data_IF_694719965781
#
_entry.id   IF_694719965781
#
_cell.length_a   1.000
_cell.length_b   1.000
_cell.length_c   1.000
_cell.angle_alpha   90.00
_cell.angle_beta   90.00
_cell.angle_gamma   90.00
#
_symmetry.space_group_name_H-M   'P 1'
#
loop_
_entity.id
_entity.type
_entity.pdbx_description
1 polymer ?
#
# COMPACT_ATOMS: atom_id res chain seq x y z
N UNK A 1 3.14 -12.37 20.56
CA UNK A 1 4.63 -12.08 20.36
C UNK A 1 4.27 -10.11 20.46
N UNK A 2 5.25 -9.98 21.26
CA UNK A 2 5.48 -8.54 21.23
C UNK A 2 5.82 -7.83 20.23
N UNK A 3 5.29 -7.10 19.50
CA UNK A 3 5.50 -6.58 17.69
C UNK A 3 6.44 -5.46 18.34
N UNK A 4 6.59 -4.76 19.29
CA UNK A 4 6.75 -3.10 20.16
C UNK A 4 5.96 -2.28 19.79
N UNK A 5 6.46 -1.14 19.44
CA UNK A 5 5.69 -0.05 19.02
C UNK A 5 5.54 0.64 17.80
N UNK A 6 4.86 0.55 17.27
CA UNK A 6 4.78 1.30 16.30
C UNK A 6 5.28 2.94 15.67
N UNK A 7 6.63 2.90 15.19
CA UNK A 7 7.10 4.08 14.29
C UNK A 7 6.25 4.97 13.89
N UNK A 8 6.56 6.32 14.38
CA UNK A 8 5.83 7.09 13.96
C UNK A 8 5.50 7.43 12.13
N UNK A 9 6.44 7.07 11.43
CA UNK A 9 6.03 6.89 10.23
C UNK A 9 5.24 6.38 9.65
N UNK A 10 5.14 4.64 10.54
CA UNK A 10 4.03 4.08 10.12
C UNK A 10 3.32 4.17 10.64
N UNK A 11 2.64 5.23 11.48
CA UNK A 11 1.34 5.60 12.41
C UNK A 11 0.54 6.04 11.94
N UNK A 12 -0.59 5.87 12.22
CA UNK A 12 -1.63 6.87 11.01
C UNK A 12 -1.61 6.39 9.82
N UNK A 13 -0.97 5.08 8.56
CA UNK A 13 -1.32 4.81 7.44
C UNK A 13 -3.21 5.10 7.16
N UNK A 14 -3.89 5.32 6.29
CA UNK A 14 -4.85 4.63 5.60
C UNK A 14 -4.70 3.23 5.22
N UNK A 15 -6.24 2.34 5.11
CA UNK A 15 -5.83 1.26 4.43
C UNK A 15 -4.63 1.42 3.30
N UNK A 16 -5.33 2.34 1.98
CA UNK A 16 -4.89 2.48 1.09
C UNK A 16 -3.35 2.49 0.55
N UNK A 17 -2.57 3.72 2.11
CA UNK A 17 -1.37 3.51 1.99
C UNK A 17 -0.80 2.69 2.40
N UNK A 18 -1.42 1.81 3.54
CA UNK A 18 -0.33 0.17 3.80
C UNK A 18 -0.41 -0.79 2.82
N UNK A 19 -1.60 -0.45 2.19
CA UNK A 19 -1.56 -1.52 0.69
C UNK A 19 -0.45 -0.94 -0.12
N UNK A 20 -0.32 0.06 -0.72
CA UNK A 20 0.54 1.09 -1.38
C UNK A 20 2.07 0.57 -1.01
N UNK A 21 2.26 0.52 0.24
CA UNK A 21 3.85 0.38 0.59
C UNK A 21 3.57 -1.40 1.47
N UNK A 22 2.49 -2.28 1.21
CA UNK A 22 2.93 -3.66 1.27
C UNK A 22 3.54 -4.44 0.23
N UNK A 23 4.51 -5.44 0.42
CA UNK A 23 5.31 -6.45 -0.67
C UNK A 23 4.23 -7.37 -1.16
N UNK A 24 3.11 -7.48 -0.01
CA UNK A 24 2.35 -8.85 -0.49
C UNK A 24 0.91 -8.42 -0.40
N UNK A 25 0.02 -8.59 -1.59
CA UNK A 25 -1.59 -8.18 -1.27
C UNK A 25 -1.93 -9.79 -1.14
N UNK A 26 -2.97 -10.24 0.06
CA UNK A 26 -3.94 -11.30 -0.12
C UNK A 26 -5.24 -10.89 -0.86
N UNK A 27 -5.60 -12.11 -1.75
CA UNK A 27 -6.77 -12.44 -2.77
C UNK A 27 -7.16 -13.28 -1.32
N UNK A 28 -8.67 -13.58 -0.86
CA UNK A 28 -9.44 -14.53 -0.43
C UNK A 28 -10.71 -14.37 -0.73
N UNK A 29 -11.59 -15.23 -0.37
CA UNK A 29 -13.43 -14.62 -0.63
C UNK A 29 -13.68 -15.01 1.13
N UNK A 30 -14.20 -13.77 1.02
CA UNK A 30 -15.08 -13.45 2.43
C UNK A 30 -16.44 -13.33 2.30
N UNK A 31 -17.22 -13.77 2.89
CA UNK A 31 -19.07 -13.60 3.10
C UNK A 31 -19.78 -13.11 4.44
N UNK A 32 -20.56 -12.65 4.20
CA UNK A 32 -21.44 -12.38 5.56
C UNK A 32 -22.29 -13.51 5.37
N UNK A 33 -22.14 -13.74 6.87
CA UNK A 33 -22.98 -15.06 7.65
C UNK A 33 -24.56 -14.10 8.16
N UNK A 34 -25.10 -14.91 8.40
CA UNK A 34 -26.57 -14.94 9.07
C UNK A 34 -25.89 -14.44 10.35
N UNK A 35 -26.50 -13.08 11.03
CA UNK A 35 -26.39 -12.21 12.09
C UNK A 35 -25.33 -11.54 11.96
N UNK A 36 -24.42 -11.09 10.66
CA UNK A 36 -23.80 -9.93 10.30
C UNK A 36 -22.15 -9.99 10.70
N UNK A 37 -22.20 -11.22 11.03
CA UNK A 37 -20.52 -11.82 10.85
C UNK A 37 -19.72 -11.76 9.81
N UNK A 38 -18.72 -11.85 9.22
CA UNK A 38 -17.60 -12.40 8.36
C UNK A 38 -17.18 -13.64 8.46
N UNK A 39 -17.28 -14.06 7.56
CA UNK A 39 -16.65 -15.56 7.43
C UNK A 39 -15.76 -15.81 5.82
N UNK A 40 -14.41 -16.62 5.92
CA UNK A 40 -13.93 -16.82 4.95
C UNK A 40 -14.04 -18.02 4.80
N UNK A 41 -14.39 -18.89 3.10
CA UNK A 41 -13.83 -20.37 3.05
C UNK A 41 -12.94 -20.44 1.64
N UNK A 42 -12.46 -21.48 1.28
CA UNK A 42 -11.54 -21.79 -0.40
C UNK A 42 -10.29 -21.20 -0.21
N UNK A 43 -9.89 -21.38 -0.95
CA UNK A 43 -7.95 -20.29 -1.25
C UNK A 43 -7.61 -19.31 -0.66
N UNK A 44 -6.98 -19.10 0.36
CA UNK A 44 -5.93 -17.97 0.09
C UNK A 44 -5.19 -17.90 -0.52
N UNK A 45 -4.46 -16.70 -0.97
CA UNK A 45 -3.55 -16.51 -1.99
C UNK A 45 -2.73 -14.97 -2.09
N UNK A 46 -1.32 -15.32 -1.71
CA UNK A 46 -0.95 -13.85 -1.31
C UNK A 46 0.00 -13.67 -2.71
N UNK A 47 0.01 -12.85 -2.96
CA UNK A 47 0.67 -12.04 -4.79
C UNK A 47 1.58 -11.46 -4.01
N UNK A 48 2.73 -11.38 -4.20
CA UNK A 48 4.11 -10.61 -4.21
C UNK A 48 3.67 -8.98 -5.14
N UNK A 49 3.61 -8.02 -4.43
CA UNK A 49 3.42 -6.48 -4.99
C UNK A 49 4.87 -6.06 -5.64
N UNK A 50 4.72 -5.37 -6.62
CA UNK A 50 5.87 -4.61 -7.13
C UNK A 50 5.74 -3.38 -6.45
N UNK A 51 6.37 -3.11 -5.01
CA UNK A 51 6.57 -1.85 -4.36
C UNK A 51 7.47 -1.07 -5.11
N UNK A 52 8.65 -1.14 -5.92
CA UNK A 52 9.81 -0.73 -6.41
C UNK A 52 9.13 0.14 -7.60
N UNK A 53 8.17 -0.13 -8.28
CA UNK A 53 7.50 0.64 -9.47
C UNK A 53 6.80 1.30 -8.71
N UNK A 54 5.81 1.43 -7.85
CA UNK A 54 5.38 2.23 -7.61
C UNK A 54 6.42 3.16 -6.59
N UNK A 55 7.35 3.07 -5.49
CA UNK A 55 8.07 3.97 -5.30
C UNK A 55 8.93 4.70 -6.41
N UNK A 56 9.38 4.35 -7.21
CA UNK A 56 9.81 4.85 -8.35
C UNK A 56 9.63 5.80 -9.50
N UNK A 57 7.67 6.18 -9.41
CA UNK A 57 7.08 6.52 -10.03
C UNK A 57 6.25 7.60 -9.35
N UNK A 58 6.69 7.57 -8.05
CA UNK A 58 6.14 8.42 -6.33
C UNK A 58 7.07 9.43 -6.55
N UNK A 59 8.52 9.23 -7.31
CA UNK A 59 9.64 9.79 -6.65
C UNK A 59 9.68 10.86 -8.11
N UNK A 60 9.99 10.35 -9.75
CA UNK A 60 9.54 10.84 -10.68
C UNK A 60 8.65 11.99 -10.61
N UNK A 61 7.55 12.15 -9.98
CA UNK A 61 6.41 13.41 -9.90
C UNK A 61 7.23 14.02 -8.85
N UNK A 62 7.47 15.51 -9.23
CA UNK A 62 7.73 16.48 -8.70
C UNK A 62 6.99 17.14 -7.46
N UNK A 63 7.16 16.88 -6.23
CA UNK A 63 6.72 17.19 -5.32
C UNK A 63 5.48 18.22 -5.12
N UNK A 64 5.19 18.89 -5.73
CA UNK A 64 4.03 19.82 -5.87
C UNK A 64 2.58 18.74 -5.96
N UNK A 65 2.43 17.70 -4.94
CA UNK A 65 1.13 17.23 -5.10
C UNK A 65 1.36 16.53 -3.98
N UNK A 66 0.82 17.54 -2.90
CA UNK A 66 0.54 16.91 -1.51
C UNK A 66 -0.59 15.41 -1.41
N UNK A 67 -1.34 15.47 -2.55
CA UNK A 67 -1.79 14.43 -2.92
C UNK A 67 -2.07 13.60 -4.02
N UNK A 68 -1.48 12.28 -3.93
CA UNK A 68 -1.67 11.22 -4.95
C UNK A 68 -3.25 10.37 -5.35
N UNK A 69 -3.73 10.58 -6.40
CA UNK A 69 -5.00 9.74 -6.55
C UNK A 69 -4.73 8.66 -7.49
N UNK A 70 -5.20 7.61 -6.62
CA UNK A 70 -5.19 6.40 -7.13
C UNK A 70 -6.18 5.79 -7.52
N UNK A 71 -6.35 5.49 -9.08
CA UNK A 71 -7.41 4.84 -9.67
C UNK A 71 -7.32 3.19 -9.64
N UNK A 72 -8.13 2.77 -9.04
CA UNK A 72 -8.25 0.98 -9.35
C UNK A 72 -9.35 1.17 -10.53
N UNK A 73 -9.18 0.05 -11.16
CA UNK A 73 -10.08 -0.52 -11.93
C UNK A 73 -10.61 -1.80 -11.72
N UNK A 74 -12.32 -1.82 -12.11
CA UNK A 74 -12.24 -3.23 -11.70
C UNK A 74 -12.60 -4.05 -12.84
N UNK A 75 -12.02 -5.30 -12.78
CA UNK A 75 -11.79 -6.40 -13.76
C UNK A 75 -13.49 -6.56 -14.53
N UNK A 76 -14.44 -6.13 -13.60
CA UNK A 76 -15.19 -6.46 -14.38
C UNK A 76 -16.41 -5.79 -14.86
N UNK A 77 -15.93 -4.10 -15.09
CA UNK A 77 -16.52 -3.30 -15.92
C UNK A 77 -15.04 -2.57 -15.88
N UNK A 78 -14.80 -2.11 -17.11
CA UNK A 78 -13.77 -1.41 -17.17
C UNK A 78 -14.06 0.55 -16.98
N UNK A 79 -15.54 0.71 -17.47
CA UNK A 79 -15.71 1.84 -16.64
C UNK A 79 -16.01 1.88 -15.38
N UNK A 80 -15.98 1.46 -14.39
CA UNK A 80 -15.79 1.41 -13.01
C UNK A 80 -14.69 1.40 -12.56
N UNK A 81 -14.67 2.87 -12.17
CA UNK A 81 -13.34 3.28 -11.43
C UNK A 81 -13.51 3.57 -9.68
N UNK A 82 -12.60 3.87 -8.94
CA UNK A 82 -12.49 3.85 -7.41
C UNK A 82 -11.42 4.81 -7.52
N UNK A 83 -11.14 6.64 -7.08
CA UNK A 83 -10.40 7.20 -6.72
C UNK A 83 -10.18 7.10 -4.91
N UNK A 84 -8.75 6.83 -5.08
CA UNK A 84 -8.22 6.93 -3.64
C UNK A 84 -7.37 8.22 -3.62
N UNK A 85 -7.53 8.73 -2.66
CA UNK A 85 -6.54 9.84 -2.23
C UNK A 85 -5.39 9.45 -1.22
N UNK A 86 -4.61 9.62 -1.42
CA UNK A 86 -3.33 9.32 -1.20
C UNK A 86 -2.14 10.40 -0.24
N UNK A 87 -1.69 10.11 0.78
CA UNK A 87 -0.65 11.74 1.14
C UNK A 87 0.45 11.07 0.67
N UNK A 88 1.18 11.64 -0.24
CA UNK A 88 2.31 11.23 -0.74
C UNK A 88 3.15 11.01 -0.11
N UNK A 89 3.48 12.40 0.78
CA UNK A 89 4.72 13.05 1.87
C UNK A 89 4.68 11.30 2.66
N UNK A 90 3.51 11.17 3.56
CA UNK A 90 3.71 10.17 4.44
C UNK A 90 3.92 8.29 3.75
N UNK A 91 3.72 8.14 2.71
CA UNK A 91 3.78 7.30 1.97
C UNK A 91 5.29 7.20 1.61
N UNK A 92 6.28 8.54 1.06
CA UNK A 92 7.61 8.27 1.22
C UNK A 92 8.01 8.28 2.21
N UNK A 93 8.09 8.68 3.52
CA UNK A 93 8.63 8.73 4.79
C UNK A 93 8.38 7.20 5.23
N UNK A 94 7.13 6.53 4.97
CA UNK A 94 7.11 4.92 5.39
C UNK A 94 7.87 4.55 4.52
N UNK A 95 7.91 4.71 3.21
CA UNK A 95 9.18 4.00 2.46
C UNK A 95 10.10 3.64 2.83
N UNK A 96 10.98 5.07 2.95
CA UNK A 96 11.97 5.36 3.42
C UNK A 96 12.80 5.02 4.93
N UNK A 97 11.89 4.90 5.81
CA UNK A 97 11.90 4.53 7.15
C UNK A 97 11.93 2.78 6.76
N UNK A 98 10.78 1.95 5.98
CA UNK A 98 10.89 0.56 5.64
C UNK A 98 12.30 -0.10 5.20
N UNK A 99 12.72 0.93 4.29
CA UNK A 99 13.97 0.66 3.68
C UNK A 99 15.59 0.63 4.56
N UNK A 100 15.28 1.73 5.11
CA UNK A 100 16.40 1.75 6.63
C UNK A 100 16.20 0.42 7.66
N UNK A 101 15.10 0.07 8.18
CA UNK A 101 14.94 -0.31 9.09
C UNK A 101 14.44 -1.97 8.93
N UNK A 102 13.80 -2.29 7.62
CA UNK A 102 13.50 -3.71 7.40
C UNK A 102 14.30 -4.52 6.70
N UNK A 103 15.03 -5.42 6.37
CA UNK A 103 15.21 -6.24 5.63
C UNK A 103 14.86 -6.71 4.66
N UNK A 104 13.28 -6.88 4.12
CA UNK A 104 12.79 -7.10 2.94
C UNK A 104 11.72 -5.38 2.11
N UNK A 105 12.77 -4.63 2.59
CA UNK A 105 12.88 -3.24 1.84
C UNK A 105 13.98 -2.93 1.25
N UNK A 106 14.70 -3.60 1.65
CA UNK A 106 16.52 -2.91 1.17
C UNK A 106 16.94 -2.83 -0.59
N UNK A 107 15.63 -3.35 -1.13
CA UNK A 107 16.11 -3.39 -2.76
C UNK A 107 15.60 -2.61 -3.16
N UNK A 108 14.33 -1.79 -2.41
CA UNK A 108 13.23 -0.63 -2.40
C UNK A 108 14.66 0.75 -3.52
N UNK A 109 14.21 1.02 -4.35
CA UNK A 109 14.37 2.45 -4.58
C UNK A 109 13.93 3.38 -5.05
N UNK A 110 14.09 4.36 -3.88
CA UNK A 110 13.39 5.52 -4.20
C UNK A 110 14.23 6.98 -4.69
N UNK A 111 13.63 7.18 -5.79
CA UNK A 111 14.32 8.55 -6.29
C UNK A 111 14.63 9.71 -5.51
N UNK A 112 15.89 9.84 -4.66
CA UNK A 112 15.55 11.16 -4.29
C UNK A 112 16.09 12.41 -4.83
N UNK A 113 16.75 12.71 -5.76
CA UNK A 113 16.83 13.67 -6.95
C UNK A 113 15.17 14.25 -7.29
N UNK A 114 14.06 13.84 -7.41
CA UNK A 114 12.61 14.36 -7.72
C UNK A 114 11.95 14.98 -6.19
N UNK A 115 12.62 14.49 -5.04
CA UNK A 115 12.25 15.47 -3.68
C UNK A 115 12.69 16.61 -3.67
#
# INVERSE_FOLDING_TARGET
MDLGEVPEELQDLTEIEEMLIARVFTVMSVYRLRGGQYGYRGNVINFSQDVYEFATQLSQNPLSLEILIIRHHSASDLTAYRDFTVRQAKVTHALQWLKANNQYYVDIIIDEEAL
#
